data_IF_963183187553
#
_entry.id   IF_963183187553
#
_cell.length_a   1.000
_cell.length_b   1.000
_cell.length_c   1.000
_cell.angle_alpha   90.00
_cell.angle_beta   90.00
_cell.angle_gamma   90.00
#
_symmetry.space_group_name_H-M   'P 1'
#
loop_
_entity.id
_entity.type
_entity.pdbx_description
1 polymer ?
#
# COMPACT_ATOMS: atom_id res chain seq x y z
N UNK A 1 1.08 2.16 10.37
CA UNK A 1 1.36 2.24 8.91
C UNK A 1 0.39 3.16 8.10
N UNK A 2 0.95 3.44 6.75
CA UNK A 2 0.18 4.15 5.83
C UNK A 2 -0.61 3.93 4.87
N UNK A 3 -1.93 3.12 5.80
CA UNK A 3 -3.37 2.29 5.28
C UNK A 3 -4.34 3.42 4.96
N UNK A 4 -4.66 3.76 3.98
CA UNK A 4 -5.86 4.81 3.69
C UNK A 4 -6.76 3.83 3.85
N UNK A 5 -7.99 4.51 3.83
CA UNK A 5 -9.53 4.38 4.30
C UNK A 5 -10.25 4.46 3.21
N UNK A 6 -10.35 3.83 2.25
CA UNK A 6 -10.71 4.16 0.73
C UNK A 6 -11.48 2.73 -0.16
N UNK A 7 -12.51 2.96 -0.47
CA UNK A 7 -13.73 1.87 -1.67
C UNK A 7 -14.38 2.20 -2.70
N UNK A 8 -14.17 1.32 -3.66
CA UNK A 8 -15.44 1.92 -4.40
C UNK A 8 -16.67 0.59 -3.84
N UNK A 9 -16.47 -0.07 -2.83
CA UNK A 9 -17.36 -1.41 -2.92
C UNK A 9 -18.44 -0.71 -1.24
N UNK A 10 -20.01 0.06 -1.67
CA UNK A 10 -20.06 0.08 -0.72
C UNK A 10 -20.61 -0.44 0.98
N UNK A 11 -20.59 -1.84 0.45
CA UNK A 11 -20.39 -3.37 1.78
C UNK A 11 -19.47 -2.91 2.34
N UNK A 12 -18.14 -2.52 2.28
CA UNK A 12 -16.77 -2.28 2.77
C UNK A 12 -17.04 -1.00 3.37
N UNK A 13 -16.98 0.43 2.49
CA UNK A 13 -17.37 1.33 3.17
C UNK A 13 -18.65 1.34 4.33
N UNK A 14 -19.65 1.06 3.84
CA UNK A 14 -20.50 0.85 5.18
C UNK A 14 -20.16 -0.05 6.72
N UNK A 15 -19.61 -1.24 6.35
CA UNK A 15 -18.59 -2.17 7.68
C UNK A 15 -18.18 -0.94 7.96
N UNK A 16 -17.05 -0.39 7.54
CA UNK A 16 -16.19 0.86 8.44
C UNK A 16 -16.99 2.00 8.87
N UNK A 17 -18.32 2.12 8.05
CA UNK A 17 -18.94 3.30 9.36
C UNK A 17 -19.64 2.75 10.12
N UNK A 18 -19.97 1.30 10.61
CA UNK A 18 -20.69 0.53 11.77
C UNK A 18 -19.16 0.15 12.80
N UNK A 19 -18.16 -0.10 12.56
CA UNK A 19 -17.19 -0.32 13.23
C UNK A 19 -16.50 0.85 13.44
N UNK A 20 -16.33 2.24 12.72
CA UNK A 20 -15.93 3.00 13.61
C UNK A 20 -16.53 4.94 12.58
N UNK A 21 -17.65 4.82 13.58
CA UNK A 21 -18.39 6.41 13.33
C UNK A 21 -17.69 7.20 12.61
N UNK A 22 -17.95 8.11 11.57
CA UNK A 22 -17.61 9.37 11.45
C UNK A 22 -17.36 10.32 12.16
N UNK A 23 -16.77 11.08 11.96
CA UNK A 23 -16.48 12.46 12.32
C UNK A 23 -17.36 13.50 12.73
N UNK A 24 -18.22 13.95 13.68
CA UNK A 24 -19.34 14.98 13.63
C UNK A 24 -18.82 15.93 14.09
N UNK A 25 -17.58 16.28 14.63
CA UNK A 25 -17.13 17.56 15.14
C UNK A 25 -15.40 17.77 14.31
N UNK A 26 -15.00 19.09 14.22
CA UNK A 26 -13.50 19.14 13.76
C UNK A 26 -12.60 18.49 14.45
N UNK A 27 -11.64 17.68 13.96
CA UNK A 27 -10.60 17.65 14.99
C UNK A 27 -9.46 18.25 15.66
N UNK A 28 -8.90 18.20 16.58
CA UNK A 28 -7.55 18.82 17.08
C UNK A 28 -7.05 19.74 16.23
N UNK A 29 -6.27 19.11 15.19
CA UNK A 29 -5.68 20.70 13.82
C UNK A 29 -6.84 20.69 12.95
N UNK A 30 -7.79 20.40 12.52
CA UNK A 30 -8.51 21.14 11.46
C UNK A 30 -9.15 22.37 12.81
N UNK A 31 -9.55 22.21 14.13
CA UNK A 31 -9.92 23.48 14.65
C UNK A 31 -8.90 24.42 15.08
N UNK A 32 -7.37 24.01 15.02
CA UNK A 32 -5.83 25.34 14.84
C UNK A 32 -6.08 25.57 13.77
N UNK A 33 -5.90 25.23 12.74
CA UNK A 33 -6.17 25.60 11.35
C UNK A 33 -7.33 26.25 10.65
N UNK A 34 -7.95 26.15 11.22
CA UNK A 34 -9.65 26.93 10.49
C UNK A 34 -9.74 26.14 9.46
N UNK A 35 -9.33 24.99 9.58
CA UNK A 35 -10.14 23.96 8.25
C UNK A 35 -11.50 23.25 8.22
N UNK A 36 -12.29 23.50 7.04
CA UNK A 36 -13.47 22.84 6.94
C UNK A 36 -12.66 21.46 6.77
N UNK A 37 -13.80 20.69 7.00
CA UNK A 37 -13.88 19.02 6.55
C UNK A 37 -15.32 18.64 6.58
N UNK A 38 -15.56 17.83 5.89
CA UNK A 38 -17.32 17.75 6.07
C UNK A 38 -17.43 16.51 7.52
N UNK A 39 -18.22 17.01 8.13
CA UNK A 39 -18.99 16.18 9.45
C UNK A 39 -20.31 15.63 8.98
N UNK A 40 -20.45 14.47 9.42
CA UNK A 40 -21.41 13.39 9.72
C UNK A 40 -22.51 13.82 10.94
N UNK A 41 -23.68 14.41 10.72
CA UNK A 41 -24.64 14.46 11.25
C UNK A 41 -24.91 13.66 12.48
N UNK A 42 -25.07 13.85 14.19
CA UNK A 42 -24.64 12.69 15.30
C UNK A 42 -23.68 11.98 15.17
N UNK A 43 -22.31 12.21 14.71
CA UNK A 43 -21.04 11.45 14.86
C UNK A 43 -20.64 12.32 16.07
N UNK A 44 -19.55 10.65 15.91
CA UNK A 44 -18.79 11.34 17.73
C UNK A 44 -17.45 12.44 17.28
N UNK A 45 -17.52 13.49 18.60
CA UNK A 45 -16.27 14.13 18.68
C UNK A 45 -15.27 13.87 18.57
N UNK A 46 -13.81 13.69 17.71
CA UNK A 46 -13.02 12.89 17.87
C UNK A 46 -11.79 13.87 19.35
N UNK A 47 -12.84 14.87 20.26
CA UNK A 47 -12.16 15.43 21.40
C UNK A 47 -12.76 14.59 22.86
N UNK A 48 -13.59 14.00 22.44
CA UNK A 48 -14.37 13.08 23.08
C UNK A 48 -14.09 11.62 23.57
N UNK A 49 -14.32 11.30 21.50
CA UNK A 49 -14.15 9.86 21.19
C UNK A 49 -13.27 9.21 21.07
N UNK A 50 -13.19 7.86 21.18
CA UNK A 50 -11.64 7.82 20.35
C UNK A 50 -12.29 7.02 19.63
N UNK A 51 -13.75 5.78 19.40
CA UNK A 51 -14.03 4.92 18.29
C UNK A 51 -14.54 6.09 17.16
N UNK A 52 -13.41 6.92 16.38
CA UNK A 52 -14.13 7.48 15.44
C UNK A 52 -13.00 7.37 14.10
N UNK A 53 -13.68 7.71 13.05
CA UNK A 53 -12.82 7.75 11.78
C UNK A 53 -12.75 9.41 11.45
N UNK A 54 -11.42 9.68 10.93
CA UNK A 54 -10.97 11.05 10.51
C UNK A 54 -11.64 11.57 9.20
N UNK A 55 -11.60 12.66 8.59
CA UNK A 55 -11.87 12.91 6.84
C UNK A 55 -10.35 13.16 7.14
N UNK A 56 -9.67 13.24 6.11
CA UNK A 56 -7.95 13.42 5.41
C UNK A 56 -7.82 13.79 4.01
N UNK A 57 -7.03 14.61 3.84
CA UNK A 57 -6.74 15.37 2.59
C UNK A 57 -5.26 14.57 2.34
N UNK A 58 -5.59 13.61 1.16
CA UNK A 58 -4.86 13.28 0.07
C UNK A 58 -3.72 13.90 0.02
N UNK A 59 -2.47 14.72 0.35
CA UNK A 59 -1.20 14.80 -0.02
C UNK A 59 -0.24 13.95 -0.53
N UNK A 60 -0.03 13.61 -2.17
CA UNK A 60 1.42 12.19 -2.11
C UNK A 60 2.36 12.90 -3.00
N UNK A 61 3.23 13.29 -3.20
CA UNK A 61 4.37 13.66 -3.96
C UNK A 61 5.73 13.16 -4.06
N UNK A 62 6.18 13.60 -5.34
CA UNK A 62 7.59 12.57 -5.37
C UNK A 62 8.73 13.15 -5.21
N UNK A 63 9.60 12.60 -4.39
CA UNK A 63 10.81 13.94 -3.99
C UNK A 63 12.15 13.37 -4.86
N UNK A 64 12.72 13.95 -5.29
CA UNK A 64 13.79 13.59 -6.49
C UNK A 64 14.58 14.92 -6.51
N UNK A 65 16.50 14.67 -6.07
CA UNK A 65 17.56 15.66 -5.99
C UNK A 65 17.01 16.73 -5.69
N UNK A 66 16.70 17.06 -4.03
CA UNK A 66 16.21 17.69 -3.20
C UNK A 66 15.15 18.43 -3.97
N UNK A 67 14.13 18.43 -5.17
CA UNK A 67 12.64 18.92 -5.54
C UNK A 67 11.75 17.70 -5.12
N UNK A 68 10.60 18.22 -4.69
CA UNK A 68 9.23 17.76 -5.20
C UNK A 68 8.29 17.78 -6.55
N UNK A 69 7.68 17.09 -6.89
CA UNK A 69 7.01 16.29 -8.00
C UNK A 69 5.49 15.96 -7.88
N UNK A 70 4.78 16.80 -8.41
CA UNK A 70 3.34 15.94 -8.21
C UNK A 70 3.71 14.61 -8.15
N UNK A 71 2.36 13.53 -7.68
CA UNK A 71 2.34 12.32 -7.87
C UNK A 71 0.94 12.26 -7.77
N UNK A 72 0.42 11.09 -9.37
CA UNK A 72 1.61 10.60 -10.31
C UNK A 72 1.88 12.07 -10.83
N UNK A 73 2.83 11.61 -11.45
CA UNK A 73 3.50 12.99 -11.96
C UNK A 73 3.08 13.38 -13.55
N UNK A 74 2.81 14.88 -13.12
CA UNK A 74 2.18 15.22 -14.50
C UNK A 74 3.06 16.24 -14.91
N UNK A 75 2.94 16.33 -16.72
CA UNK A 75 4.01 17.86 -17.18
C UNK A 75 3.62 19.00 -16.99
N UNK A 76 2.94 19.56 -16.11
CA UNK A 76 2.53 20.87 -15.65
C UNK A 76 4.08 21.68 -15.94
N UNK A 77 3.57 23.27 -15.56
CA UNK A 77 4.73 24.14 -15.66
C UNK A 77 5.50 24.32 -15.21
N UNK A 78 5.31 23.90 -13.43
CA UNK A 78 5.63 23.87 -12.40
C UNK A 78 6.76 22.45 -12.47
N UNK A 79 6.58 21.46 -12.56
CA UNK A 79 7.31 20.24 -13.19
C UNK A 79 8.29 20.74 -14.07
N UNK A 80 7.99 21.15 -15.07
CA UNK A 80 9.02 21.30 -16.40
C UNK A 80 10.11 22.56 -16.07
N UNK A 81 9.38 23.54 -15.11
CA UNK A 81 10.26 24.91 -13.98
C UNK A 81 11.18 24.18 -13.50
N UNK A 82 10.43 22.91 -12.04
CA UNK A 82 11.48 22.22 -11.49
C UNK A 82 12.64 21.50 -11.81
N UNK A 83 12.41 20.56 -13.48
CA UNK A 83 13.19 19.82 -14.03
C UNK A 83 14.32 20.58 -15.00
N UNK A 84 14.12 22.22 -15.04
CA UNK A 84 15.11 23.02 -15.97
C UNK A 84 15.11 22.65 -17.28
N UNK A 85 15.62 23.82 -18.06
CA UNK A 85 15.29 23.63 -19.62
C UNK A 85 15.89 22.32 -20.34
N UNK A 86 17.15 22.29 -20.02
CA UNK A 86 17.93 20.89 -20.65
C UNK A 86 17.35 19.85 -20.09
N UNK A 87 16.65 19.64 -19.31
CA UNK A 87 16.11 18.38 -18.99
C UNK A 87 14.75 18.45 -19.55
N UNK A 88 14.22 19.20 -19.70
CA UNK A 88 12.56 19.40 -20.16
C UNK A 88 12.93 18.69 -22.07
N UNK A 89 13.69 19.48 -22.54
CA UNK A 89 14.28 19.53 -23.59
C UNK A 89 14.75 17.80 -24.29
N UNK A 90 15.44 17.08 -23.30
CA UNK A 90 16.06 15.84 -22.93
C UNK A 90 14.42 15.15 -23.34
N UNK A 91 14.09 15.57 -22.19
CA UNK A 91 12.82 14.00 -22.67
C UNK A 91 11.36 14.25 -23.15
N UNK A 92 11.39 16.00 -24.17
CA UNK A 92 10.80 16.12 -25.22
C UNK A 92 11.54 14.99 -26.04
N UNK A 93 12.50 15.21 -26.56
CA UNK A 93 13.32 14.63 -27.49
C UNK A 93 13.58 13.07 -27.29
N UNK A 94 13.72 12.51 -26.20
CA UNK A 94 13.84 10.97 -26.00
C UNK A 94 12.15 10.26 -25.82
N UNK A 95 10.83 11.48 -25.82
CA UNK A 95 9.50 10.78 -26.07
C UNK A 95 9.07 10.97 -27.32
N UNK A 96 9.69 11.92 -28.07
CA UNK A 96 9.55 11.45 -29.56
C UNK A 96 10.39 10.65 -30.27
N UNK A 97 11.37 10.20 -30.04
CA UNK A 97 12.49 9.17 -30.16
C UNK A 97 11.76 7.92 -30.25
N UNK A 98 10.84 7.56 -28.94
CA UNK A 98 10.02 6.70 -28.76
C UNK A 98 8.38 5.89 -29.24
N UNK A 99 8.20 7.11 -30.10
CA UNK A 99 7.05 7.06 -30.65
C UNK A 99 7.58 7.03 -31.73
N UNK A 100 8.27 7.08 -32.32
CA UNK A 100 9.16 6.60 -33.99
C UNK A 100 9.88 5.46 -34.13
N UNK A 101 10.67 4.86 -32.89
CA UNK A 101 11.32 4.02 -32.51
C UNK A 101 10.35 3.24 -31.78
N UNK A 102 9.82 2.28 -31.62
CA UNK A 102 9.01 1.57 -30.63
C UNK A 102 9.69 0.31 -30.36
N UNK A 103 9.69 -0.67 -29.12
CA UNK A 103 10.36 -1.44 -28.71
C UNK A 103 9.71 -2.35 -28.41
N UNK A 104 9.93 -3.83 -28.39
CA UNK A 104 8.77 -5.26 -28.33
C UNK A 104 8.46 -4.55 -26.96
N UNK A 105 7.33 -5.02 -26.70
CA UNK A 105 6.41 -4.73 -25.31
C UNK A 105 6.28 -6.00 -24.58
N UNK A 106 7.49 -6.94 -24.40
CA UNK A 106 8.10 -8.10 -23.59
C UNK A 106 8.09 -7.85 -22.35
N UNK A 107 8.94 -6.71 -22.14
CA UNK A 107 8.95 -6.17 -20.62
C UNK A 107 8.66 -4.88 -20.36
N UNK A 108 8.77 -4.43 -19.04
CA UNK A 108 8.23 -3.49 -17.80
C UNK A 108 9.09 -2.39 -18.55
N UNK A 109 10.34 -2.34 -18.42
CA UNK A 109 11.14 -1.21 -18.97
C UNK A 109 10.52 -0.52 -20.66
N UNK A 110 10.65 -1.88 -21.26
CA UNK A 110 10.23 -1.53 -22.84
C UNK A 110 8.95 -0.60 -23.03
N UNK A 111 7.76 -1.26 -22.17
CA UNK A 111 6.79 -0.68 -21.69
C UNK A 111 6.72 0.61 -21.26
N UNK A 112 7.23 1.05 -20.20
CA UNK A 112 7.62 2.69 -20.08
C UNK A 112 8.43 2.87 -21.00
N UNK A 113 9.61 2.83 -21.34
CA UNK A 113 10.00 3.57 -22.22
C UNK A 113 9.20 4.45 -23.46
N UNK A 114 8.12 3.10 -24.25
CA UNK A 114 7.15 3.52 -24.93
C UNK A 114 6.04 4.22 -24.52
N UNK A 115 6.26 4.51 -23.48
CA UNK A 115 4.98 5.39 -22.42
C UNK A 115 5.23 6.39 -22.37
N UNK A 116 6.65 6.53 -22.24
CA UNK A 116 7.12 7.83 -21.41
C UNK A 116 8.56 8.31 -22.20
N UNK A 117 9.47 7.79 -22.95
CA UNK A 117 9.83 8.17 -23.12
C UNK A 117 11.51 7.79 -22.36
N UNK A 118 12.77 7.51 -22.64
CA UNK A 118 13.90 6.90 -22.39
C UNK A 118 14.28 7.67 -20.83
N UNK A 119 14.27 8.62 -20.83
CA UNK A 119 14.64 10.00 -20.31
C UNK A 119 13.74 9.74 -19.06
N UNK A 120 12.59 10.37 -19.35
CA UNK A 120 11.67 10.12 -18.22
C UNK A 120 11.36 8.81 -17.22
N UNK A 121 11.71 7.75 -17.88
CA UNK A 121 11.48 6.29 -17.73
C UNK A 121 13.15 6.15 -16.42
N UNK A 122 14.25 6.69 -17.14
CA UNK A 122 15.45 6.95 -15.83
C UNK A 122 14.98 7.44 -14.72
N UNK A 123 14.41 8.76 -14.95
CA UNK A 123 14.14 9.24 -13.86
C UNK A 123 13.22 8.71 -12.63
N UNK A 124 11.86 8.40 -13.28
CA UNK A 124 11.06 8.25 -12.33
C UNK A 124 10.70 6.78 -12.08
N UNK A 125 11.29 5.46 -13.09
CA UNK A 125 10.54 4.62 -12.62
C UNK A 125 11.35 3.62 -12.68
N UNK A 126 12.74 3.44 -13.44
CA UNK A 126 13.71 2.34 -13.33
C UNK A 126 14.17 2.23 -11.93
N UNK A 127 15.37 3.15 -10.98
CA UNK A 127 15.47 3.21 -9.58
C UNK A 127 14.22 2.53 -8.84
N UNK A 128 12.83 3.11 -8.85
CA UNK A 128 12.14 2.96 -8.38
C UNK A 128 11.67 1.82 -8.21
N UNK A 129 11.07 0.85 -9.33
CA UNK A 129 10.67 -0.29 -9.87
C UNK A 129 11.89 -0.94 -9.16
N UNK A 130 13.19 -0.95 -9.55
CA UNK A 130 14.01 -2.23 -8.64
C UNK A 130 14.02 -1.38 -7.46
N UNK A 131 14.12 -0.67 -6.67
CA UNK A 131 14.30 -0.50 -4.65
C UNK A 131 12.63 -1.57 -4.91
N UNK A 132 11.76 -1.16 -5.10
CA UNK A 132 10.23 -1.93 -4.85
C UNK A 132 10.07 -3.65 -5.11
N UNK A 133 10.60 -3.73 -6.36
CA UNK A 133 10.20 -5.14 -6.47
C UNK A 133 11.92 -6.18 -6.43
N UNK A 134 13.14 -5.47 -6.02
CA UNK A 134 14.62 -5.96 -6.21
C UNK A 134 14.59 -6.79 -7.35
N UNK A 135 14.21 -6.07 -8.60
CA UNK A 135 14.55 -7.08 -10.32
C UNK A 135 14.83 -5.10 -10.85
N UNK A 136 15.30 -5.69 -12.08
CA UNK A 136 15.89 -4.58 -13.12
C UNK A 136 14.03 -4.68 -13.88
N UNK A 137 13.61 -3.31 -14.38
CA UNK A 137 12.11 -3.48 -15.05
C UNK A 137 12.34 -4.54 -16.20
N UNK A 138 13.50 -4.30 -16.46
CA UNK A 138 13.91 -5.68 -18.15
C UNK A 138 13.55 -7.02 -17.73
N UNK A 139 13.59 -7.38 -16.28
CA UNK A 139 13.01 -8.52 -16.18
C UNK A 139 11.92 -8.89 -15.63
N UNK A 140 11.08 -7.90 -15.57
CA UNK A 140 9.71 -8.13 -15.26
C UNK A 140 9.03 -7.60 -16.47
N UNK A 141 7.62 -8.33 -16.84
CA UNK A 141 6.42 -8.90 -17.66
C UNK A 141 6.33 -7.55 -18.00
N UNK A 142 5.56 -6.93 -18.91
CA UNK A 142 5.14 -5.64 -19.76
C UNK A 142 3.79 -5.70 -19.22
N UNK A 143 2.86 -7.13 -18.64
CA UNK A 143 1.38 -7.04 -18.11
C UNK A 143 1.25 -6.02 -17.00
N UNK A 144 2.71 -6.09 -16.44
CA UNK A 144 2.67 -5.36 -15.00
C UNK A 144 2.49 -3.68 -14.91
N UNK A 145 2.81 -3.26 -16.31
CA UNK A 145 2.78 -1.84 -16.18
C UNK A 145 1.35 -1.68 -16.58
N UNK A 146 0.79 -2.15 -17.38
CA UNK A 146 -0.50 -1.77 -18.33
C UNK A 146 -1.64 -1.88 -17.14
N UNK A 147 -1.31 -2.70 -15.65
CA UNK A 147 -2.39 -2.91 -14.85
C UNK A 147 -2.23 -1.34 -13.56
N UNK A 148 -0.54 -0.88 -14.20
CA UNK A 148 -0.61 0.25 -12.92
C UNK A 148 -0.70 1.79 -13.63
N UNK A 149 -0.88 1.72 -15.15
CA UNK A 149 -0.38 3.05 -15.65
C UNK A 149 -1.59 3.28 -16.56
N UNK A 150 -2.77 2.60 -16.49
CA UNK A 150 -3.75 2.58 -17.48
C UNK A 150 -4.30 4.49 -17.07
N UNK A 151 -3.67 4.84 -16.34
CA UNK A 151 -4.46 6.35 -16.09
C UNK A 151 -3.11 7.56 -16.06
N UNK A 152 -1.99 7.04 -16.96
CA UNK A 152 -1.02 7.51 -17.39
C UNK A 152 -0.51 7.67 -18.40
N UNK A 153 -1.55 8.59 -18.68
CA UNK A 153 -0.77 8.66 -20.91
C UNK A 153 -0.23 9.79 -21.42
N UNK A 154 0.85 10.09 -21.70
CA UNK A 154 1.53 11.12 -21.76
C UNK A 154 0.20 11.98 -23.07
N UNK A 155 0.03 11.44 -23.85
CA UNK A 155 -0.93 11.81 -25.17
C UNK A 155 -2.16 12.24 -24.10
N UNK A 156 -3.02 11.51 -23.38
CA UNK A 156 -4.15 12.12 -22.79
C UNK A 156 -3.67 13.52 -21.61
N UNK A 157 -2.08 13.41 -21.06
CA UNK A 157 -1.28 14.45 -20.28
C UNK A 157 -1.67 15.88 -21.32
N UNK A 158 -0.75 15.42 -22.29
CA UNK A 158 -0.67 16.61 -23.83
C UNK A 158 -2.08 17.40 -24.26
N UNK A 159 -2.73 15.77 -24.38
CA UNK A 159 -4.35 16.08 -24.93
C UNK A 159 -4.98 17.43 -23.62
N UNK A 160 -5.25 17.35 -22.48
CA UNK A 160 -5.17 18.21 -21.51
C UNK A 160 -4.55 19.11 -21.32
N UNK A 161 -3.45 19.64 -21.55
CA UNK A 161 -2.67 20.39 -21.53
C UNK A 161 -3.13 21.16 -22.76
N UNK A 162 -3.33 20.85 -23.91
CA UNK A 162 -3.93 21.30 -25.34
C UNK A 162 -5.49 22.33 -24.92
N UNK A 163 -6.13 20.71 -24.46
CA UNK A 163 -7.74 21.31 -24.15
C UNK A 163 -7.75 22.30 -23.28
N UNK A 164 -6.84 22.30 -22.06
CA UNK A 164 -7.08 23.61 -21.33
C UNK A 164 -6.71 24.70 -21.44
N UNK A 165 -5.73 24.89 -22.79
CA UNK A 165 -5.49 26.23 -23.09
C UNK A 165 -6.77 26.89 -23.98
N UNK A 166 -7.13 26.08 -24.34
CA UNK A 166 -8.54 26.15 -25.16
C UNK A 166 -9.94 25.58 -24.23
N UNK A 167 -10.35 25.74 -23.24
CA UNK A 167 -11.59 25.12 -22.54
C UNK A 167 -11.78 26.11 -21.63
N UNK A 168 -13.34 26.54 -21.41
CA UNK A 168 -14.02 27.40 -20.37
C UNK A 168 -13.73 27.08 -18.87
N UNK A 169 -13.79 28.32 -18.59
CA UNK A 169 -13.64 28.10 -16.67
C UNK A 169 -14.67 27.23 -16.18
N UNK A 170 -15.88 26.74 -16.46
CA UNK A 170 -16.98 26.39 -16.00
C UNK A 170 -16.31 24.42 -16.81
N UNK A 171 -16.03 24.70 -17.34
CA UNK A 171 -15.45 23.20 -17.74
C UNK A 171 -14.51 22.63 -16.90
N UNK A 172 -13.75 23.58 -17.15
CA UNK A 172 -11.98 23.86 -16.15
C UNK A 172 -12.56 22.75 -14.53
N UNK A 173 -13.51 22.85 -13.78
CA UNK A 173 -14.12 23.09 -12.62
C UNK A 173 -14.83 21.32 -12.71
N UNK A 174 -15.50 20.69 -13.92
CA UNK A 174 -15.96 19.64 -13.82
C UNK A 174 -14.92 18.62 -14.02
N UNK A 175 -13.71 19.01 -14.80
CA UNK A 175 -12.95 17.95 -14.74
C UNK A 175 -11.81 17.82 -13.73
N UNK A 176 -12.00 18.71 -12.60
CA UNK A 176 -11.13 18.36 -11.78
C UNK A 176 -11.25 17.58 -10.65
N UNK A 177 -12.89 17.33 -10.89
CA UNK A 177 -14.11 16.54 -9.65
C UNK A 177 -13.79 14.78 -9.86
N UNK A 178 -12.88 14.46 -11.23
CA UNK A 178 -12.61 13.30 -11.72
C UNK A 178 -11.14 12.52 -12.05
N UNK A 179 -10.07 13.47 -11.47
CA UNK A 179 -8.68 12.60 -11.25
C UNK A 179 -8.30 13.07 -9.92
N UNK A 180 -8.10 11.89 -9.03
CA UNK A 180 -7.61 11.74 -7.86
C UNK A 180 -8.43 12.13 -6.43
N UNK A 181 -8.76 11.27 -5.57
CA UNK A 181 -9.49 10.98 -4.31
C UNK A 181 -8.36 11.66 -3.63
N UNK A 182 -9.43 13.12 -3.20
CA UNK A 182 -8.58 14.19 -2.91
C UNK A 182 -8.54 14.17 -1.51
N UNK A 183 -9.35 13.08 -0.75
CA UNK A 183 -9.80 12.84 0.73
C UNK A 183 -9.57 11.26 0.97
N UNK A 184 -9.33 10.67 2.15
CA UNK A 184 -9.54 9.44 2.60
C UNK A 184 -10.22 9.39 4.55
N UNK A 185 -10.98 8.60 4.27
CA UNK A 185 -11.14 7.71 5.70
C UNK A 185 -9.89 7.37 6.82
N UNK A 186 -9.48 7.74 7.68
CA UNK A 186 -8.58 7.81 8.77
C UNK A 186 -9.21 7.10 10.12
N UNK A 187 -8.98 5.84 10.62
CA UNK A 187 -8.92 6.10 12.77
C UNK A 187 -8.35 7.18 12.88
N UNK A 188 -8.65 7.16 14.41
CA UNK A 188 -8.50 8.54 15.24
C UNK A 188 -6.91 8.13 15.57
N UNK A 189 -6.54 6.50 15.92
CA UNK A 189 -5.07 6.19 16.49
C UNK A 189 -4.67 4.91 15.12
N UNK A 190 -4.72 5.50 13.87
CA UNK A 190 -4.36 4.73 12.84
C UNK A 190 -4.99 3.04 12.73
N UNK A 191 -4.80 2.40 11.47
CA UNK A 191 -5.21 1.56 10.79
C UNK A 191 -5.67 0.11 11.88
N UNK A 192 -4.87 0.22 13.09
CA UNK A 192 -5.00 -1.00 13.77
C UNK A 192 -6.14 -0.81 14.95
N UNK A 193 -6.28 0.52 15.15
CA UNK A 193 -7.89 0.84 15.78
C UNK A 193 -8.86 0.01 15.46
N UNK A 194 -9.14 0.53 14.64
CA UNK A 194 -10.09 -0.36 13.48
C UNK A 194 -10.20 -2.25 13.57
N UNK A 195 -9.41 -2.60 13.45
CA UNK A 195 -9.34 -4.59 14.05
C UNK A 195 -9.31 -4.41 15.41
N UNK A 196 -8.58 -3.84 15.89
CA UNK A 196 -8.89 -3.66 17.53
C UNK A 196 -10.34 -3.68 17.85
N UNK A 197 -10.48 -2.88 17.47
CA UNK A 197 -12.17 -2.67 17.70
C UNK A 197 -12.98 -3.86 17.06
N UNK A 198 -13.05 -4.25 16.07
CA UNK A 198 -13.46 -5.43 15.45
C UNK A 198 -12.92 -6.83 16.20
N UNK A 199 -12.30 -6.71 16.45
CA UNK A 199 -11.62 -8.07 18.06
C UNK A 199 -12.36 -7.97 18.49
N UNK A 200 -12.43 -6.68 19.63
CA UNK A 200 -13.42 -6.44 20.46
C UNK A 200 -14.95 -6.79 20.50
N UNK A 201 -15.60 -6.57 18.74
CA UNK A 201 -16.82 -6.97 18.45
C UNK A 201 -16.96 -8.79 18.55
N UNK A 202 -16.03 -8.82 17.82
CA UNK A 202 -15.84 -10.21 18.02
C UNK A 202 -16.15 -11.15 19.07
N UNK A 203 -15.39 -10.97 20.07
CA UNK A 203 -15.46 -11.23 21.73
C UNK A 203 -16.85 -11.16 22.23
N UNK A 204 -17.27 -10.19 21.89
CA UNK A 204 -18.68 -9.94 22.12
C UNK A 204 -19.46 -10.66 21.83
N UNK A 205 -19.50 -11.01 20.69
CA UNK A 205 -20.48 -11.85 19.99
C UNK A 205 -19.86 -13.68 20.26
N UNK A 206 -19.05 -13.67 21.27
CA UNK A 206 -18.78 -15.18 21.52
C UNK A 206 -17.88 -15.54 21.11
N UNK A 207 -17.31 -14.94 19.78
CA UNK A 207 -15.66 -15.44 18.92
C UNK A 207 -14.69 -15.57 20.07
N UNK A 208 -13.56 -16.46 19.56
CA UNK A 208 -12.12 -15.94 19.95
C UNK A 208 -11.16 -15.57 19.24
N UNK A 209 -10.48 -14.78 19.70
CA UNK A 209 -9.02 -14.32 19.72
C UNK A 209 -7.79 -14.99 20.23
N UNK A 210 -7.08 -15.66 19.33
CA UNK A 210 -6.41 -16.59 20.08
C UNK A 210 -4.99 -15.67 19.45
N UNK A 211 -3.88 -15.04 20.11
CA UNK A 211 -2.62 -13.94 19.92
C UNK A 211 -1.52 -14.94 20.20
N UNK A 212 -0.37 -15.11 19.26
CA UNK A 212 0.74 -15.16 19.81
C UNK A 212 0.54 -17.05 19.23
N UNK A 213 -0.53 -17.31 18.25
CA UNK A 213 -0.45 -19.08 18.06
C UNK A 213 -0.23 -18.69 16.79
N UNK A 214 0.87 -19.48 15.96
CA UNK A 214 1.33 -19.60 14.86
C UNK A 214 0.65 -20.98 14.26
N UNK A 215 -0.50 -20.83 12.71
CA UNK A 215 -0.26 -22.01 12.01
C UNK A 215 0.66 -22.62 11.48
N UNK A 216 0.92 -23.85 11.34
CA UNK A 216 1.81 -24.59 11.33
C UNK A 216 1.65 -24.90 9.74
N UNK A 217 0.35 -25.93 10.04
CA UNK A 217 -0.10 -26.50 8.41
C UNK A 217 -2.06 -26.82 8.62
N UNK A 218 -2.54 -27.73 7.54
CA UNK A 218 -3.74 -28.02 7.89
C UNK A 218 -3.68 -29.67 7.19
N UNK A 219 -4.34 -30.09 8.52
CA UNK A 219 -4.29 -31.93 8.60
C UNK A 219 -5.85 -31.98 7.38
N UNK A 220 -5.76 -32.79 6.24
CA UNK A 220 -6.41 -32.94 5.20
C UNK A 220 -6.80 -34.67 5.65
N UNK A 221 -8.62 -35.26 5.29
CA UNK A 221 -8.85 -36.56 5.33
C UNK A 221 -10.14 -36.08 4.25
N UNK A 222 -10.41 -36.84 3.01
CA UNK A 222 -11.24 -36.99 2.46
C UNK A 222 -11.72 -35.95 1.83
N UNK A 223 -11.12 -34.88 0.96
CA UNK A 223 -11.37 -33.68 0.69
C UNK A 223 -12.11 -32.56 1.45
N UNK A 224 -11.44 -32.81 2.81
CA UNK A 224 -11.57 -31.97 3.99
C UNK A 224 -10.42 -31.56 4.75
N UNK A 225 -10.29 -30.18 5.10
CA UNK A 225 -9.59 -29.86 6.48
C UNK A 225 -10.13 -30.29 7.52
N UNK A 226 -9.76 -31.08 8.48
CA UNK A 226 -10.15 -31.79 9.53
C UNK A 226 -9.59 -31.11 11.10
N UNK A 227 -8.42 -30.59 10.48
CA UNK A 227 -7.72 -29.73 12.17
C UNK A 227 -6.80 -28.95 11.24
N UNK A 228 -6.50 -27.80 11.94
CA UNK A 228 -5.19 -27.02 11.87
C UNK A 228 -4.27 -27.48 13.03
N UNK A 229 -2.79 -27.82 13.00
CA UNK A 229 -1.84 -27.63 13.42
C UNK A 229 -1.30 -26.28 13.60
N UNK A 230 -0.84 -26.34 14.85
CA UNK A 230 -1.04 -24.88 15.87
C UNK A 230 0.15 -24.86 16.93
N UNK A 231 0.80 -23.86 17.01
CA UNK A 231 1.71 -23.75 17.66
C UNK A 231 1.75 -22.67 18.82
N UNK A 232 1.66 -22.48 19.90
CA UNK A 232 1.92 -21.45 20.78
C UNK A 232 2.73 -21.15 21.84
N UNK A 233 2.82 -20.40 23.02
CA UNK A 233 3.58 -20.67 24.29
C UNK A 233 3.50 -22.38 24.75
N UNK A 234 2.57 -22.63 25.12
CA UNK A 234 2.12 -23.90 25.32
C UNK A 234 2.65 -25.74 24.73
N UNK A 235 3.27 -25.35 23.36
CA UNK A 235 3.70 -25.93 22.62
C UNK A 235 2.64 -26.32 21.28
N UNK A 236 3.19 -27.64 20.48
CA UNK A 236 2.10 -27.75 19.19
C UNK A 236 1.03 -28.50 19.40
N UNK A 237 -0.21 -28.25 18.96
CA UNK A 237 -1.76 -28.96 18.94
C UNK A 237 -2.23 -29.16 17.42
N UNK A 238 -3.10 -29.86 17.49
CA UNK A 238 -4.45 -29.47 16.77
C UNK A 238 -5.80 -29.09 17.12
N UNK A 239 -5.91 -28.41 16.20
CA UNK A 239 -7.21 -27.52 16.44
C UNK A 239 -8.29 -27.71 15.51
N UNK A 240 -8.96 -28.76 16.01
CA UNK A 240 -10.14 -29.06 14.92
C UNK A 240 -11.29 -27.81 14.41
N UNK A 241 -11.92 -28.10 13.09
CA UNK A 241 -13.08 -27.21 12.70
C UNK A 241 -13.93 -27.99 11.65
N UNK A 242 -14.66 -27.16 11.44
CA UNK A 242 -15.85 -27.46 10.41
C UNK A 242 -15.59 -26.80 9.14
N UNK A 243 -15.16 -25.51 9.45
CA UNK A 243 -14.93 -24.63 8.24
C UNK A 243 -13.75 -24.21 8.49
N UNK A 244 -12.92 -23.35 7.52
CA UNK A 244 -11.29 -22.96 7.59
C UNK A 244 -11.42 -21.60 6.96
N UNK A 245 -11.11 -20.71 7.09
CA UNK A 245 -10.94 -19.47 6.31
C UNK A 245 -9.41 -19.25 6.70
N UNK A 246 -8.87 -19.71 5.40
CA UNK A 246 -7.37 -19.04 5.58
C UNK A 246 -6.87 -17.49 5.02
N UNK A 247 -6.10 -16.89 6.11
CA UNK A 247 -5.37 -15.49 4.86
C UNK A 247 -3.76 -15.85 5.25
N UNK A 248 -3.34 -16.62 5.61
CA UNK A 248 -1.79 -17.34 5.67
C UNK A 248 -1.64 -17.34 4.14
N UNK A 249 -0.23 -16.82 3.64
CA UNK A 249 0.39 -17.50 2.49
C UNK A 249 0.40 -18.42 2.02
N UNK A 250 -0.54 -18.41 0.65
CA UNK A 250 -0.77 -20.02 0.14
C UNK A 250 0.72 -21.04 -0.08
N UNK A 251 1.80 -20.09 -0.16
CA UNK A 251 2.93 -21.36 -0.23
C UNK A 251 3.61 -22.22 1.13
N UNK A 252 2.87 -21.20 2.30
CA UNK A 252 3.04 -21.56 3.95
C UNK A 252 1.90 -22.58 4.06
N UNK A 253 0.43 -22.45 3.76
CA UNK A 253 -0.73 -23.24 3.65
C UNK A 253 -0.14 -24.28 2.84
N UNK A 254 0.07 -24.35 1.82
CA UNK A 254 0.49 -25.55 0.71
C UNK A 254 1.37 -26.46 1.38
N UNK A 255 2.71 -25.78 2.26
CA UNK A 255 3.40 -26.18 2.59
C UNK A 255 3.57 -27.03 3.68
N UNK A 256 2.51 -26.19 4.61
CA UNK A 256 2.21 -27.22 5.65
C UNK A 256 0.81 -28.31 5.72
N UNK A 257 0.57 -28.80 4.64
CA UNK A 257 -0.75 -29.78 4.22
C UNK A 257 0.14 -31.17 3.75
N UNK A 258 -1.00 -31.78 4.50
CA UNK A 258 -0.85 -33.30 4.14
C UNK A 258 -0.91 -33.65 2.56
N UNK A 259 -0.18 -34.93 2.11
CA UNK A 259 -0.75 -35.39 0.50
C UNK A 259 -0.73 -34.60 -0.21
N UNK A 260 0.05 -33.29 -0.33
CA UNK A 260 -0.29 -32.85 -1.85
C UNK A 260 0.44 -33.28 -2.64
N UNK A 261 0.25 -32.65 -4.19
CA UNK A 261 1.06 -32.97 -5.34
C UNK A 261 2.05 -32.75 -5.04
N UNK A 262 2.93 -33.39 -5.88
CA UNK A 262 4.22 -32.78 -6.63
C UNK A 262 4.26 -31.28 -6.79
N UNK A 263 3.15 -31.61 -8.02
CA UNK A 263 3.36 -30.21 -9.01
C UNK A 263 2.91 -28.64 -7.96
N UNK A 264 1.99 -29.37 -7.13
CA UNK A 264 1.29 -28.32 -6.66
C UNK A 264 1.83 -27.20 -5.56
N UNK A 265 3.25 -28.50 -5.08
CA UNK A 265 4.42 -28.04 -3.70
C UNK A 265 5.06 -27.21 -4.37
N UNK A 266 5.28 -27.61 -5.99
CA UNK A 266 6.71 -26.95 -6.75
C UNK A 266 6.00 -25.35 -6.76
N UNK A 267 4.88 -25.39 -7.22
CA UNK A 267 4.29 -24.39 -7.89
C UNK A 267 4.04 -23.47 -6.86
N UNK A 268 3.58 -23.15 -5.80
CA UNK A 268 3.63 -22.92 -4.32
C UNK A 268 4.72 -22.49 -3.73
N UNK A 269 6.11 -23.56 -3.28
CA UNK A 269 6.72 -23.38 -2.99
C UNK A 269 7.86 -22.10 -3.98
N UNK A 270 7.51 -21.86 -5.32
CA UNK A 270 8.09 -20.88 -6.05
C UNK A 270 7.49 -19.64 -6.20
N UNK A 271 6.54 -19.40 -5.38
CA UNK A 271 5.96 -18.19 -5.19
C UNK A 271 6.70 -17.12 -4.77
N UNK A 272 6.85 -15.87 -5.54
CA UNK A 272 7.75 -15.20 -4.59
C UNK A 272 7.18 -14.07 -3.99
N UNK A 273 7.68 -13.10 -2.68
CA UNK A 273 7.33 -12.39 -2.12
C UNK A 273 8.25 -11.36 -1.85
N UNK A 274 8.02 -9.98 -1.62
CA UNK A 274 8.91 -8.95 -1.10
C UNK A 274 8.86 -8.93 0.21
N UNK A 275 9.63 -8.70 1.16
CA UNK A 275 9.90 -8.32 2.89
C UNK A 275 9.57 -6.87 2.65
N UNK A 276 9.40 -6.51 3.79
CA UNK A 276 9.98 -4.80 4.36
C UNK A 276 9.85 -4.61 5.59
N UNK A 277 10.76 -3.31 5.64
CA UNK A 277 11.23 -2.65 6.74
C UNK A 277 10.98 -1.83 6.93
N UNK A 278 10.31 -1.36 7.81
CA UNK A 278 9.86 -0.01 8.38
C UNK A 278 10.36 0.07 9.47
N UNK A 279 11.42 1.73 9.51
CA UNK A 279 11.92 2.75 10.47
C UNK A 279 11.15 3.45 11.12
N UNK A 280 10.22 3.97 12.32
CA UNK A 280 10.20 4.80 12.75
C UNK A 280 10.66 6.28 13.24
N UNK A 281 10.89 7.18 13.19
CA UNK A 281 11.26 7.85 13.68
C UNK A 281 10.67 9.02 14.35
N UNK A 282 10.66 9.53 15.69
CA UNK A 282 10.30 10.86 16.23
C UNK A 282 11.53 11.72 15.93
N UNK A 283 11.26 13.34 15.30
CA UNK A 283 12.21 13.69 15.44
C UNK A 283 11.32 15.32 15.84
N UNK A 284 11.96 16.53 16.17
CA UNK A 284 11.97 17.80 16.65
C UNK A 284 11.33 18.57 15.49
N UNK A 285 11.70 18.54 14.51
CA UNK A 285 11.83 18.77 12.76
C UNK A 285 12.27 18.14 12.09
N UNK A 286 12.00 18.57 10.66
CA UNK A 286 12.19 18.02 9.37
C UNK A 286 12.69 19.58 8.61
N UNK A 287 14.06 19.53 8.21
CA UNK A 287 14.78 20.28 7.25
C UNK A 287 13.99 20.80 5.98
N UNK A 288 12.78 20.00 5.36
CA UNK A 288 11.80 20.11 4.54
C UNK A 288 10.57 21.52 4.56
N UNK A 289 10.94 22.01 3.55
CA UNK A 289 9.97 23.63 4.14
C UNK A 289 8.77 23.54 3.00
N UNK A 290 7.13 23.79 3.76
CA UNK A 290 6.25 23.53 3.65
C UNK A 290 5.72 24.76 2.34
N UNK A 291 6.78 24.55 1.01
CA UNK A 291 5.85 25.52 -0.23
C UNK A 291 4.89 25.81 -0.63
N UNK A 292 3.56 25.15 -0.31
CA UNK A 292 2.51 24.63 -0.70
C UNK A 292 1.44 25.53 0.18
N UNK A 293 0.04 26.05 -0.12
CA UNK A 293 -1.05 27.18 0.45
C UNK A 293 -1.24 26.11 1.55
N UNK A 294 -1.27 24.56 1.72
CA UNK A 294 -2.31 23.82 2.46
C UNK A 294 -1.34 24.19 3.89
N UNK A 295 -2.04 24.89 5.09
CA UNK A 295 -1.52 24.74 6.10
C UNK A 295 -1.57 23.22 6.89
N UNK A 296 -0.43 23.28 7.78
CA UNK A 296 -0.27 22.36 8.66
C UNK A 296 0.42 22.54 9.85
N UNK A 297 -0.15 21.76 10.99
CA UNK A 297 0.75 22.15 12.08
C UNK A 297 2.55 21.87 12.23
N UNK A 298 2.47 22.88 13.11
CA UNK A 298 4.21 23.22 12.87
C UNK A 298 4.81 23.52 11.49
N UNK A 299 3.85 23.63 10.60
CA UNK A 299 4.19 24.36 9.22
C UNK A 299 5.23 23.12 8.55
N UNK A 300 4.87 22.05 9.06
CA UNK A 300 5.39 20.69 8.07
C UNK A 300 5.02 20.43 6.51
N UNK A 301 5.67 19.41 6.13
CA UNK A 301 5.61 20.01 4.66
C UNK A 301 3.62 18.98 4.67
N UNK A 302 2.60 18.97 3.90
CA UNK A 302 1.48 18.32 3.84
C UNK A 302 1.35 16.99 3.38
N UNK A 303 2.01 16.76 3.02
CA UNK A 303 2.42 14.98 2.58
C UNK A 303 1.98 13.96 3.84
N UNK A 304 1.11 13.50 3.36
CA UNK A 304 0.98 11.82 3.55
C UNK A 304 2.00 10.66 3.18
N UNK A 305 2.26 11.13 2.58
CA UNK A 305 3.13 10.07 1.56
C UNK A 305 3.95 10.17 0.55
N UNK A 306 5.12 10.47 0.71
CA UNK A 306 6.67 10.94 -0.23
C UNK A 306 6.73 9.67 -0.81
N UNK A 307 7.18 9.68 -1.99
CA UNK A 307 8.25 8.61 -3.05
C UNK A 307 9.14 9.32 -3.45
N UNK A 308 10.48 8.33 -3.19
CA UNK A 308 11.85 8.28 -2.89
C UNK A 308 12.57 7.99 -3.83
N UNK A 309 12.78 8.81 -5.36
CA UNK A 309 13.07 8.44 -6.17
C UNK A 309 15.09 8.48 -6.46
N UNK A 310 15.39 8.82 -5.32
CA UNK A 310 17.42 8.99 -5.10
C UNK A 310 17.41 7.97 -5.39
N UNK A 311 18.56 7.61 -6.34
CA UNK A 311 18.81 6.31 -6.51
C UNK A 311 20.12 5.61 -5.40
N UNK A 312 20.92 6.51 -4.91
CA UNK A 312 22.17 6.37 -3.78
C UNK A 312 21.30 6.15 -2.19
N UNK A 313 20.25 6.48 -2.40
CA UNK A 313 19.48 5.78 -1.03
C UNK A 313 18.71 4.50 -1.39
N UNK A 314 18.66 3.63 -0.45
CA UNK A 314 17.71 2.67 -0.62
C UNK A 314 16.25 3.27 0.17
N UNK A 315 15.95 3.84 1.11
CA UNK A 315 14.50 4.70 1.18
C UNK A 315 13.84 4.67 0.28
N UNK A 316 12.52 3.80 0.35
CA UNK A 316 11.48 4.17 -1.32
C UNK A 316 10.50 5.00 -0.66
N UNK A 317 9.84 5.20 0.61
CA UNK A 317 9.04 6.36 0.74
C UNK A 317 9.05 6.50 2.28
N UNK A 318 8.50 7.56 2.29
CA UNK A 318 8.74 8.61 3.86
C UNK A 318 6.90 8.73 4.07
N UNK A 319 6.13 8.89 5.41
CA UNK A 319 5.37 8.88 5.42
C UNK A 319 5.25 9.79 6.85
N UNK A 320 4.61 10.78 6.61
CA UNK A 320 3.96 11.89 8.16
C UNK A 320 2.98 11.66 8.63
N UNK A 321 3.22 11.20 9.83
CA UNK A 321 1.96 10.14 10.25
C UNK A 321 1.27 11.58 10.88
N UNK A 322 1.68 12.95 11.71
CA UNK A 322 1.14 13.81 11.92
C UNK A 322 -0.03 14.15 10.72
N UNK A 323 0.11 14.14 9.46
CA UNK A 323 -0.89 14.71 8.49
C UNK A 323 -1.82 13.57 8.07
N UNK A 324 -1.92 12.43 8.78
CA UNK A 324 -2.75 10.87 8.64
C UNK A 324 -4.04 11.21 10.04
N UNK A 325 -3.10 11.57 11.21
CA UNK A 325 -4.11 11.80 12.57
C UNK A 325 -3.23 12.59 13.36
N UNK A 326 -3.59 13.94 14.00
CA UNK A 326 -2.73 14.51 15.10
C UNK A 326 -2.29 13.81 16.39
N UNK A 327 -3.65 13.41 16.53
CA UNK A 327 -3.49 12.04 17.52
C UNK A 327 -2.85 10.70 17.53
N UNK A 328 -1.80 10.80 16.55
CA UNK A 328 -0.92 10.10 16.83
C UNK A 328 0.32 10.00 17.12
N UNK A 329 0.55 11.49 17.34
CA UNK A 329 1.76 12.06 18.21
C UNK A 329 1.30 13.00 18.90
N UNK A 330 2.39 12.72 20.29
CA UNK A 330 1.90 12.98 21.59
C UNK A 330 1.89 14.94 21.47
N UNK A 331 2.76 14.97 20.77
CA UNK A 331 3.22 16.84 21.02
C UNK A 331 3.20 17.08 19.19
N UNK A 332 2.31 16.93 18.43
CA UNK A 332 1.96 17.39 17.00
C UNK A 332 2.31 18.80 16.33
N UNK A 333 2.54 19.58 17.37
CA UNK A 333 2.94 21.06 16.75
C UNK A 333 4.62 21.03 17.22
N UNK A 334 5.26 20.31 17.75
CA UNK A 334 6.53 20.11 17.98
C UNK A 334 7.66 19.36 17.68
N UNK A 335 6.67 18.44 17.35
CA UNK A 335 7.66 16.80 17.16
C UNK A 335 6.70 16.26 16.21
N UNK A 336 7.67 15.55 15.15
CA UNK A 336 7.00 14.53 14.11
C UNK A 336 7.01 13.52 13.76
N UNK A 337 6.22 12.42 13.48
CA UNK A 337 6.60 10.59 13.63
C UNK A 337 6.62 10.77 12.44
N UNK A 338 7.54 10.29 11.40
CA UNK A 338 8.23 9.81 10.33
C UNK A 338 8.07 8.31 9.91
N UNK A 339 7.59 7.55 9.54
CA UNK A 339 8.01 6.42 8.78
C UNK A 339 8.90 5.93 7.54
N UNK A 340 9.54 5.36 7.70
CA UNK A 340 10.25 4.99 6.64
C UNK A 340 10.34 3.49 5.79
N UNK A 341 10.11 3.74 4.47
CA UNK A 341 9.69 2.04 3.89
C UNK A 341 11.22 1.89 3.45
N UNK A 342 11.36 0.52 3.94
CA UNK A 342 12.26 -0.20 2.50
C UNK A 342 12.30 -0.75 2.19
N UNK A 343 12.11 -1.90 1.08
CA UNK A 343 11.44 -3.19 0.55
C UNK A 343 12.87 -3.72 0.34
N UNK A 344 13.00 -5.02 0.69
CA UNK A 344 13.70 -5.98 0.86
C UNK A 344 13.67 -7.34 1.14
N UNK A 345 14.46 -8.65 1.07
CA UNK A 345 13.94 -9.88 1.12
C UNK A 345 14.43 -10.61 2.33
N UNK A 346 14.37 -11.02 3.02
CA UNK A 346 14.09 -12.52 4.11
C UNK A 346 15.98 -12.55 3.88
N UNK A 347 16.62 -12.44 4.28
CA UNK A 347 18.27 -12.79 4.02
C UNK A 347 19.70 -11.66 3.87
N UNK A 348 18.42 -10.80 3.25
CA UNK A 348 19.32 -9.23 2.71
C UNK A 348 19.96 -8.58 3.43
N UNK A 349 21.49 -8.20 3.25
CA UNK A 349 22.17 -7.57 4.47
C UNK A 349 21.26 -6.48 5.23
N UNK A 350 19.80 -5.61 4.73
CA UNK A 350 19.30 -4.83 5.54
C UNK A 350 18.43 -5.48 6.46
N UNK A 351 17.86 -6.48 6.07
CA UNK A 351 16.88 -7.37 6.62
C UNK A 351 17.56 -7.51 8.26
N UNK A 352 18.88 -8.01 7.86
CA UNK A 352 19.88 -8.82 8.96
C UNK A 352 20.40 -7.97 9.86
N UNK A 353 20.21 -6.79 9.68
CA UNK A 353 20.86 -5.68 10.18
C UNK A 353 20.09 -5.46 11.36
N UNK A 354 21.00 -5.40 12.72
CA UNK A 354 20.53 -4.67 13.70
C UNK A 354 19.59 -3.52 13.82
N UNK A 355 18.31 -3.83 14.19
CA UNK A 355 17.62 -2.27 14.75
C UNK A 355 18.72 -1.11 14.71
N UNK A 356 19.55 -0.66 15.37
CA UNK A 356 20.44 0.43 15.89
C UNK A 356 20.99 0.88 14.21
N UNK A 357 21.65 -0.37 13.86
CA UNK A 357 22.12 -0.15 11.98
C UNK A 357 21.51 -0.01 11.20
N UNK A 358 20.35 -0.14 11.47
CA UNK A 358 18.94 -0.21 10.21
C UNK A 358 18.67 1.36 10.55
N UNK A 359 18.55 1.76 11.80
CA UNK A 359 17.99 3.14 12.45
C UNK A 359 18.86 4.39 12.17
N UNK A 360 20.52 4.01 12.27
CA UNK A 360 21.40 4.70 11.77
C UNK A 360 21.50 4.87 9.97
N UNK A 361 21.46 3.58 9.42
CA UNK A 361 21.42 3.63 7.86
C UNK A 361 20.17 4.88 7.24
N UNK A 362 19.12 4.65 8.18
CA UNK A 362 17.61 5.39 7.98
C UNK A 362 18.13 6.68 8.03
N UNK A 363 19.05 7.46 9.03
CA UNK A 363 19.21 8.78 9.30
C UNK A 363 20.29 9.25 8.74
N UNK A 364 21.04 8.67 8.53
CA UNK A 364 22.46 8.95 7.28
C UNK A 364 21.66 9.24 5.92
N UNK A 365 20.45 8.36 5.24
CA UNK A 365 19.81 8.68 4.46
C UNK A 365 19.08 9.79 4.76
N UNK A 366 18.21 10.15 5.09
CA UNK A 366 17.67 11.55 5.52
C UNK A 366 18.62 12.71 5.27
N UNK A 367 19.46 12.45 6.57
CA UNK A 367 20.80 13.35 5.98
C UNK A 367 20.83 14.22 4.91
N UNK A 368 21.66 13.09 3.98
CA UNK A 368 22.21 12.95 2.56
C UNK A 368 21.23 13.44 1.35
N UNK A 369 19.49 13.36 1.98
CA UNK A 369 18.54 13.40 0.96
C UNK A 369 18.33 15.02 1.57
N UNK A 370 18.90 15.69 2.37
CA UNK A 370 18.32 17.00 3.20
C UNK A 370 16.91 17.28 3.45
N UNK A 371 16.67 16.42 4.08
CA UNK A 371 14.91 16.07 4.89
C UNK A 371 15.55 16.08 6.36
N UNK A 372 16.71 15.34 6.93
CA UNK A 372 16.92 15.78 8.31
C UNK A 372 18.43 16.74 8.48
N UNK A 373 18.62 18.02 9.28
CA UNK A 373 20.06 18.67 9.27
C UNK A 373 20.80 17.60 9.62
N UNK A 374 20.54 16.91 11.07
CA UNK A 374 21.58 16.47 11.49
C UNK A 374 20.81 15.40 12.55
N UNK A 375 22.09 14.01 13.06
CA UNK A 375 20.97 12.86 13.92
C UNK A 375 20.62 13.68 15.42
N UNK A 376 21.29 14.90 16.02
CA UNK A 376 20.82 15.25 17.12
C UNK A 376 19.31 15.87 17.38
N UNK A 377 18.73 16.10 15.62
CA UNK A 377 16.85 15.97 15.46
C UNK A 377 16.22 14.98 16.02
N UNK A 378 16.68 13.54 16.16
CA UNK A 378 16.13 12.25 16.65
C UNK A 378 16.02 12.26 17.99
N UNK A 379 14.63 12.03 18.27
CA UNK A 379 14.03 12.09 20.01
C UNK A 379 13.92 10.72 20.35
N UNK A 380 13.22 9.89 19.40
CA UNK A 380 12.98 8.55 19.29
C UNK A 380 13.24 7.49 18.59
N UNK A 381 13.03 5.81 18.31
CA UNK A 381 12.83 5.40 17.00
C UNK A 381 12.78 3.87 17.37
N UNK A 382 11.83 3.30 16.16
CA UNK A 382 11.06 2.05 16.21
C UNK A 382 11.66 1.53 14.84
N UNK A 383 11.82 0.41 14.59
CA UNK A 383 11.95 -0.66 13.46
C UNK A 383 11.01 -1.95 13.66
N UNK A 384 9.71 -2.06 12.53
CA UNK A 384 9.37 -3.34 12.46
C UNK A 384 9.67 -3.88 11.30
N UNK A 385 9.54 -5.31 11.13
CA UNK A 385 9.83 -6.10 9.87
C UNK A 385 8.53 -6.82 9.36
N UNK A 386 8.63 -6.78 8.37
CA UNK A 386 7.27 -7.66 8.10
C UNK A 386 7.29 -8.67 6.64
N UNK A 387 7.61 -9.63 7.29
CA UNK A 387 7.45 -11.13 5.94
C UNK A 387 6.17 -11.06 5.10
N UNK A 388 6.96 -11.37 3.71
CA UNK A 388 5.89 -11.49 2.81
C UNK A 388 4.95 -10.35 3.14
N UNK A 389 5.07 -9.21 3.25
CA UNK A 389 4.25 -7.63 2.59
C UNK A 389 3.65 -7.96 1.84
N UNK A 390 4.40 -8.28 0.52
CA UNK A 390 3.96 -8.27 -1.40
C UNK A 390 3.96 -9.21 -1.99
N UNK A 391 3.04 -10.21 -2.33
CA UNK A 391 2.82 -10.88 -2.92
C UNK A 391 3.73 -10.50 -4.53
N UNK A 392 4.78 -11.06 -5.44
CA UNK A 392 5.21 -10.93 -6.45
C UNK A 392 4.81 -11.86 -7.89
N UNK A 393 4.26 -11.05 -8.78
CA UNK A 393 3.94 -12.07 -9.99
C UNK A 393 4.83 -12.73 -10.73
N UNK A 394 5.89 -13.14 -10.10
CA UNK A 394 6.84 -13.75 -11.33
C UNK A 394 7.39 -15.55 -10.93
N UNK A 395 8.03 -15.33 -11.67
CA UNK A 395 8.44 -17.00 -11.19
C UNK A 395 7.49 -18.05 -11.27
N UNK A 396 6.95 -18.84 -10.58
CA UNK A 396 5.89 -19.96 -10.76
C UNK A 396 4.59 -19.70 -10.85
N UNK A 397 4.29 -18.02 -10.72
CA UNK A 397 3.13 -17.18 -10.51
C UNK A 397 2.16 -17.66 -12.02
N UNK A 398 2.63 -18.02 -12.66
CA UNK A 398 2.07 -18.18 -14.09
C UNK A 398 1.31 -19.48 -13.79
N UNK A 399 1.77 -20.08 -13.23
CA UNK A 399 1.09 -21.81 -12.72
C UNK A 399 -0.25 -21.85 -12.00
N UNK A 400 0.27 -20.42 -11.22
CA UNK A 400 -0.99 -20.56 -10.27
C UNK A 400 -2.49 -20.97 -10.19
N UNK A 401 -3.01 -21.00 -11.02
CA UNK A 401 -4.58 -21.88 -11.16
C UNK A 401 -4.60 -23.59 -11.29
N UNK A 402 -3.26 -24.18 -11.23
CA UNK A 402 -2.98 -25.43 -10.57
C UNK A 402 -3.19 -25.44 -9.20
N UNK A 403 -2.30 -24.25 -8.13
CA UNK A 403 -2.50 -24.23 -6.64
C UNK A 403 -3.66 -24.28 -6.20
N UNK A 404 -4.93 -23.02 -7.04
CA UNK A 404 -6.03 -22.73 -6.85
C UNK A 404 -7.12 -24.18 -7.16
N UNK A 405 -6.78 -24.65 -8.29
CA UNK A 405 -7.65 -25.74 -8.66
C UNK A 405 -7.51 -26.56 -7.12
N UNK A 406 -6.20 -27.18 -6.99
CA UNK A 406 -5.86 -27.89 -6.04
C UNK A 406 -6.59 -27.96 -4.30
N UNK A 407 -6.68 -26.31 -4.39
CA UNK A 407 -6.96 -25.70 -2.60
C UNK A 407 -8.74 -25.45 -3.22
N UNK A 408 -9.09 -25.54 -4.22
CA UNK A 408 -10.91 -25.50 -4.54
C UNK A 408 -11.12 -27.26 -4.24
N UNK A 409 -10.60 -28.21 -4.24
CA UNK A 409 -11.16 -29.59 -4.01
C UNK A 409 -11.39 -30.03 -2.55
N UNK A 410 -11.15 -29.05 -1.31
CA UNK A 410 -11.76 -29.40 0.05
C UNK A 410 -12.88 -28.09 -0.10
N UNK A 411 -14.02 -29.05 0.61
CA UNK A 411 -15.41 -28.30 0.44
C UNK A 411 -15.29 -27.53 1.47
N UNK A 412 -14.52 -27.69 2.25
CA UNK A 412 -14.81 -26.25 3.80
C UNK A 412 -13.53 -25.82 3.72
N UNK A 413 -12.87 -25.18 2.86
CA UNK A 413 -11.27 -24.33 2.90
C UNK A 413 -11.74 -23.15 1.98
N UNK A 414 -11.59 -22.00 2.62
CA UNK A 414 -11.69 -20.66 1.83
C UNK A 414 -10.55 -19.84 2.07
N UNK A 415 -9.95 -19.83 0.75
CA UNK A 415 -8.74 -18.92 0.81
C UNK A 415 -8.88 -17.52 0.34
N UNK A 416 -8.53 -16.42 1.74
CA UNK A 416 -9.45 -14.78 1.47
C UNK A 416 -8.21 -14.07 1.82
N UNK A 417 -7.80 -12.83 1.13
CA UNK A 417 -6.98 -11.66 1.70
C UNK A 417 -6.39 -12.09 0.48
N UNK A 418 -5.02 -10.32 0.95
CA UNK A 418 -3.55 -10.51 -0.02
C UNK A 418 -3.13 -11.48 0.23
N UNK A 419 -2.58 -12.63 1.32
CA UNK A 419 -1.25 -13.55 1.44
C UNK A 419 -2.05 -15.08 0.81
N UNK A 420 -3.53 -15.09 1.35
CA UNK A 420 -4.20 -16.44 0.85
C UNK A 420 -4.86 -16.25 -0.20
N UNK A 421 -4.51 -15.26 -1.21
CA UNK A 421 -4.52 -15.62 -3.02
C UNK A 421 -3.32 -15.26 -3.45
N UNK A 422 -2.43 -15.40 -2.91
CA UNK A 422 -1.25 -14.54 -3.67
C UNK A 422 -1.41 -13.06 -4.37
N UNK A 423 -2.15 -12.42 -4.04
CA UNK A 423 -2.69 -11.31 -4.94
C UNK A 423 -2.59 -9.73 -4.07
N UNK A 424 -1.93 -9.27 -4.79
CA UNK A 424 -1.70 -7.99 -4.24
C UNK A 424 -3.22 -6.92 -3.90
N UNK A 425 -3.74 -7.32 -2.70
CA UNK A 425 -5.11 -6.74 -3.04
C UNK A 425 -4.76 -5.61 -1.67
N UNK A 426 -5.63 -4.49 -1.60
CA UNK A 426 -5.74 -3.52 -0.58
C UNK A 426 -6.53 -4.19 0.29
N UNK A 427 -6.65 -3.30 1.52
CA UNK A 427 -7.54 -3.86 2.46
C UNK A 427 -9.22 -3.82 2.02
N UNK A 428 -9.75 -3.03 1.00
CA UNK A 428 -11.01 -3.33 0.71
C UNK A 428 -11.40 -4.74 -0.57
N UNK A 429 -10.30 -5.27 -1.13
CA UNK A 429 -10.31 -6.34 -1.81
C UNK A 429 -10.17 -7.93 -0.88
N UNK A 430 -8.94 -7.44 0.02
CA UNK A 430 -9.05 -8.30 1.48
C UNK A 430 -10.51 -8.85 1.91
N UNK A 431 -11.47 -7.53 2.51
CA UNK A 431 -12.50 -7.56 3.22
C UNK A 431 -13.31 -8.69 2.28
N UNK A 432 -13.32 -7.94 0.67
CA UNK A 432 -14.53 -8.57 -0.34
C UNK A 432 -14.05 -10.10 -0.26
N UNK A 433 -12.64 -10.23 -0.67
CA UNK A 433 -13.08 -11.42 -0.76
C UNK A 433 -13.51 -12.43 0.50
N UNK A 434 -13.67 -11.91 1.72
CA UNK A 434 -13.94 -12.18 3.06
C UNK A 434 -15.50 -12.32 2.45
N UNK A 435 -16.35 -11.27 2.58
CA UNK A 435 -17.78 -11.15 2.28
C UNK A 435 -18.17 -12.40 1.15
N UNK A 436 -17.19 -12.20 -0.13
CA UNK A 436 -17.92 -13.45 -1.25
C UNK A 436 -17.81 -15.27 -0.36
N UNK A 437 -16.63 -15.00 0.00
CA UNK A 437 -16.72 -16.19 1.38
C UNK A 437 -17.56 -16.83 1.63
N UNK A 438 -18.11 -15.87 3.03
CA UNK A 438 -19.31 -15.67 3.82
C UNK A 438 -20.24 -16.11 3.17
N UNK A 439 -20.59 -15.48 1.81
CA UNK A 439 -21.83 -15.50 0.87
C UNK A 439 -21.76 -17.12 0.14
N UNK A 440 -20.85 -17.37 0.05
CA UNK A 440 -20.54 -18.60 -0.82
C UNK A 440 -20.75 -19.82 0.56
N UNK A 441 -19.94 -19.54 1.59
CA UNK A 441 -20.39 -20.80 2.79
C UNK A 441 -22.57 -20.45 3.07
N UNK A 442 -22.61 -19.26 3.48
CA UNK A 442 -23.99 -19.46 3.59
C UNK A 442 -24.83 -19.64 2.66
N UNK A 443 -24.83 -19.50 1.19
CA UNK A 443 -25.63 -20.09 0.60
C UNK A 443 -25.70 -21.59 -0.22
N UNK A 444 -24.39 -22.14 0.66
CA UNK A 444 -24.13 -23.43 0.22
C UNK A 444 -23.18 -23.24 -1.44
N UNK A 445 -22.88 -22.42 -1.78
CA UNK A 445 -22.26 -22.33 -3.06
C UNK A 445 -20.86 -23.32 -3.16
N UNK A 446 -20.48 -24.24 -4.13
CA UNK A 446 -19.12 -24.76 -4.03
C UNK A 446 -18.28 -24.03 -4.81
N UNK A 447 -18.34 -23.04 -5.88
CA UNK A 447 -17.79 -22.87 -6.61
C UNK A 447 -17.38 -21.44 -6.03
N UNK A 448 -16.08 -21.45 -6.26
CA UNK A 448 -15.29 -20.39 -5.29
C UNK A 448 -14.27 -19.31 -6.01
N UNK A 449 -15.14 -19.62 -7.63
CA UNK A 449 -14.82 -17.89 -8.45
C UNK A 449 -15.33 -17.35 -8.36
N UNK A 450 -16.00 -16.39 -7.76
CA UNK A 450 -16.16 -15.17 -6.91
C UNK A 450 -15.46 -14.69 -6.49
N UNK A 451 -14.93 -15.46 -5.28
CA UNK A 451 -14.03 -14.90 -4.27
C UNK A 451 -12.33 -14.96 -4.90
N UNK A 452 -12.19 -16.04 -6.04
CA UNK A 452 -10.60 -15.50 -6.56
C UNK A 452 -10.65 -14.42 -7.83
N UNK A 453 -11.97 -14.03 -7.96
CA UNK A 453 -12.06 -12.94 -9.17
C UNK A 453 -12.37 -11.55 -8.59
N UNK A 454 -11.97 -11.00 -7.07
CA UNK A 454 -11.75 -10.16 -6.60
C UNK A 454 -10.60 -9.71 -6.94
N UNK A 455 -10.83 -8.46 -7.50
CA UNK A 455 -9.38 -7.27 -7.67
C UNK A 455 -8.71 -7.82 -8.98
N UNK A 456 -9.40 -8.40 -10.41
CA UNK A 456 -9.34 -9.28 -11.25
C UNK A 456 -9.67 -8.45 -12.43
N UNK A 457 -10.51 -7.19 -12.62
CA UNK A 457 -11.03 -6.35 -13.20
C UNK A 457 -9.68 -5.67 -13.31
N UNK A 458 -9.61 -5.17 -14.40
CA UNK A 458 -8.44 -4.08 -15.22
C UNK A 458 -8.70 -2.58 -14.67
N UNK A 459 -9.56 -2.65 -14.35
CA UNK A 459 -10.50 -1.11 -13.85
C UNK A 459 -10.32 -0.78 -12.28
N UNK A 460 -9.62 -0.14 -12.20
CA UNK A 460 -9.67 1.06 -10.95
C UNK A 460 -10.39 2.28 -11.12
#
# INVERSE_FOLDING_TARGET
>A
GGHRFFSKDDRVMQWWADMMPMQGAPAMDDRLLNRQVPLTPGGPDPEKEDRVMLTRNRVSRIYYQHHFFDYPISLKWETLKTMGFATTMQVGFSYLAACIHKRPNDNLENFYINSFGKKLYSMFFEGYTEKLWGRHPREIDASWGKQRTKELSIMGILKDMFSKVFMSKERRQQQVQTSLIEEFRYPKFGPGQLWETTAQEIEKLGGRIVKGCQVLGAKTESGKVVSLRVRDGEGERDMEGDVFFSSMPIKDLVAGMNDVPADVQEIAAGLPYRDFVTVGLLVDRLNLKNETKLKTLGNIVPDCWIYVQDADVKLGRIQIFNNWSPYLVKDPEHTVWIGLEYFCNEGDPFWSASEEETVRQAVSELIRMGVLEDETHVLDSHREQVQKAYPAYFDTYDDIGRVIEYLNTFDNLYCVGRNGQHRYNNMDHSMATSFEAVHALEAGIRDRSAIWSVNTEQSY
#
